data_IF_146666202055
#
_entry.id   IF_146666202055
#
_cell.length_a   1.000
_cell.length_b   1.000
_cell.length_c   1.000
_cell.angle_alpha   90.00
_cell.angle_beta   90.00
_cell.angle_gamma   90.00
#
_symmetry.space_group_name_H-M   'P 1'
#
loop_
_entity.id
_entity.type
_entity.pdbx_description
1 polymer ?
#
# COMPACT_ATOMS: atom_id res chain seq x y z
N UNK A 1 -4.88 -6.84 -13.37
CA UNK A 1 -4.15 -5.50 -12.10
C UNK A 1 -2.49 -5.86 -12.32
N UNK A 2 -1.89 -4.94 -12.14
CA UNK A 2 -0.58 -4.60 -11.58
C UNK A 2 -0.04 -5.22 -10.16
N UNK A 3 -0.47 -5.64 -9.27
CA UNK A 3 -0.30 -5.96 -8.21
C UNK A 3 -0.29 -7.30 -7.87
N UNK A 4 -1.34 -8.17 -9.06
CA UNK A 4 -1.24 -9.34 -9.28
C UNK A 4 -0.23 -10.27 -9.92
N UNK A 5 1.06 -9.43 -10.70
CA UNK A 5 1.67 -10.03 -11.07
C UNK A 5 2.93 -10.21 -9.56
N UNK A 6 2.81 -9.94 -8.58
CA UNK A 6 3.48 -10.14 -7.40
C UNK A 6 2.95 -11.49 -6.74
N UNK A 7 1.98 -12.28 -7.07
CA UNK A 7 1.63 -13.50 -6.77
C UNK A 7 2.44 -14.32 -7.48
N UNK A 8 2.82 -14.40 -8.01
CA UNK A 8 3.88 -14.88 -9.43
C UNK A 8 5.21 -15.12 -8.66
N UNK A 9 5.62 -14.23 -7.42
CA UNK A 9 7.11 -14.19 -6.60
C UNK A 9 7.21 -15.49 -6.02
N UNK A 10 8.39 -15.95 -5.88
CA UNK A 10 8.63 -17.04 -4.99
C UNK A 10 8.13 -16.35 -3.20
N UNK A 11 7.55 -17.26 -2.30
CA UNK A 11 7.28 -16.68 -1.08
C UNK A 11 6.09 -16.19 -1.04
N UNK A 12 5.15 -15.52 -2.47
CA UNK A 12 4.17 -15.25 -2.47
C UNK A 12 2.59 -16.12 -2.47
N UNK A 13 2.09 -15.99 -1.19
CA UNK A 13 0.77 -16.80 -1.41
C UNK A 13 -0.54 -15.99 -1.23
N UNK A 14 -1.67 -16.20 -2.20
CA UNK A 14 -3.03 -15.62 -2.34
C UNK A 14 -4.31 -17.09 -2.66
N UNK A 15 -5.13 -16.15 -2.33
CA UNK A 15 -6.65 -17.01 -2.63
C UNK A 15 -6.59 -16.93 -4.28
N UNK A 16 -6.21 -16.14 -5.13
CA UNK A 16 -6.47 -15.73 -6.45
C UNK A 16 -7.11 -14.43 -6.50
N UNK A 17 -8.08 -14.42 -5.66
CA UNK A 17 -8.96 -13.04 -6.02
C UNK A 17 -8.79 -11.35 -5.25
N UNK A 18 -7.63 -11.71 -4.43
CA UNK A 18 -7.29 -11.21 -3.42
C UNK A 18 -6.44 -9.99 -4.49
N UNK A 19 -6.32 -8.46 -4.42
CA UNK A 19 -5.59 -8.08 -5.09
C UNK A 19 -3.88 -8.38 -4.62
N UNK A 20 -3.89 -8.32 -3.55
CA UNK A 20 -2.44 -8.45 -2.66
C UNK A 20 -2.16 -9.76 -2.35
N UNK A 21 -1.38 -10.07 -2.34
CA UNK A 21 -0.68 -11.61 -1.77
C UNK A 21 0.02 -11.27 -0.42
N UNK A 22 0.08 -12.46 0.55
CA UNK A 22 0.33 -12.66 1.94
C UNK A 22 1.77 -12.63 1.59
N UNK A 23 3.13 -12.12 1.41
CA UNK A 23 4.25 -12.20 1.22
C UNK A 23 5.24 -12.89 2.61
N UNK A 24 5.77 -14.20 2.04
CA UNK A 24 6.60 -14.49 3.11
C UNK A 24 5.53 -15.00 4.44
N UNK A 25 5.07 -15.21 4.72
CA UNK A 25 3.83 -15.37 5.41
C UNK A 25 3.50 -13.95 6.49
N UNK A 26 3.91 -13.01 6.06
CA UNK A 26 3.03 -11.71 6.50
C UNK A 26 1.66 -11.63 5.85
N UNK A 27 0.81 -10.91 6.76
CA UNK A 27 -0.43 -10.27 6.06
C UNK A 27 -0.66 -9.70 5.24
N UNK A 28 -1.56 -8.89 4.79
CA UNK A 28 -1.31 -8.18 3.19
C UNK A 28 -1.46 -6.50 3.78
N UNK A 29 -1.76 -6.15 4.90
CA UNK A 29 -1.78 -4.92 5.53
C UNK A 29 -0.07 -4.60 6.29
N UNK A 30 0.63 -6.00 5.90
CA UNK A 30 1.62 -6.14 6.62
C UNK A 30 3.02 -5.35 4.95
N UNK A 31 2.23 -5.65 4.11
CA UNK A 31 3.03 -4.40 2.82
C UNK A 31 2.54 -3.35 2.61
N UNK A 32 4.01 -2.89 2.37
CA UNK A 32 4.05 -1.47 1.62
C UNK A 32 3.93 -1.30 0.48
N UNK A 33 2.95 -0.72 -0.32
CA UNK A 33 2.77 0.00 -1.62
C UNK A 33 2.77 1.45 -1.65
N UNK A 34 3.83 1.91 -2.41
CA UNK A 34 4.72 2.72 -2.66
C UNK A 34 4.63 3.55 -4.28
N UNK A 35 4.01 4.39 -4.43
CA UNK A 35 3.60 4.92 -5.75
C UNK A 35 4.66 6.81 -5.96
N UNK A 36 5.49 6.57 -6.50
CA UNK A 36 6.02 7.78 -7.08
C UNK A 36 6.78 8.00 -5.70
N UNK A 37 6.91 7.37 -5.04
CA UNK A 37 7.33 8.02 -3.45
C UNK A 37 6.99 8.22 -2.30
N UNK A 38 5.18 8.29 -2.40
CA UNK A 38 4.22 8.19 -1.80
C UNK A 38 3.60 6.61 -0.98
N UNK A 39 3.57 6.37 0.21
CA UNK A 39 2.95 5.73 0.58
C UNK A 39 1.70 5.83 0.79
N UNK A 40 0.93 4.42 0.22
CA UNK A 40 -0.82 4.71 -0.28
C UNK A 40 -1.01 3.87 0.82
N UNK A 41 -2.26 4.29 1.34
CA UNK A 41 -2.95 3.33 2.57
C UNK A 41 -3.72 2.95 2.45
N UNK A 42 -4.68 2.91 1.46
CA UNK A 42 -5.79 2.10 0.51
C UNK A 42 -5.52 1.87 -0.50
N UNK A 43 -4.80 1.11 -0.96
CA UNK A 43 -4.47 0.86 -2.58
C UNK A 43 -5.28 -0.20 -3.09
N UNK A 44 -6.35 -0.58 -3.07
CA UNK A 44 -7.36 -1.68 -3.57
C UNK A 44 -8.86 -0.97 -3.82
N UNK A 45 -9.44 -1.26 -4.51
CA UNK A 45 -11.02 -1.35 -5.07
C UNK A 45 -11.85 -2.17 -4.04
N UNK A 46 -13.02 -2.12 -3.77
CA UNK A 46 -13.93 -3.33 -3.63
C UNK A 46 -13.07 -3.78 -2.15
N UNK A 47 -13.32 -2.94 -1.16
CA UNK A 47 -12.35 -3.87 -0.15
C UNK A 47 -13.29 -5.01 0.73
N UNK A 48 -14.55 -4.68 0.39
CA UNK A 48 -15.43 -5.57 1.07
C UNK A 48 -15.89 -7.09 0.16
N UNK A 49 -15.34 -6.67 -1.07
CA UNK A 49 -15.07 -7.87 -1.99
C UNK A 49 -14.07 -8.60 -2.32
N UNK A 50 -13.11 -8.64 -1.08
CA UNK A 50 -11.91 -9.29 -1.52
C UNK A 50 -10.69 -8.14 -2.14
N UNK A 51 -11.06 -6.85 -1.94
CA UNK A 51 -9.77 -6.41 -2.83
C UNK A 51 -9.46 -6.68 -4.10
N UNK A 52 -10.63 -6.69 -5.23
CA UNK A 52 -10.07 -8.02 -6.42
C UNK A 52 -9.09 -7.14 -6.96
N UNK A 53 -9.32 -5.78 -7.28
CA UNK A 53 -8.42 -4.80 -8.03
C UNK A 53 -7.94 -4.04 -7.51
N UNK A 54 -6.36 -3.16 -7.70
CA UNK A 54 -5.75 -1.97 -7.84
C UNK A 54 -6.27 -0.51 -7.73
N UNK A 55 -5.89 -0.36 -7.12
CA UNK A 55 -6.47 1.83 -7.86
C UNK A 55 -4.43 2.15 -8.86
N UNK A 56 -3.92 1.21 -9.21
CA UNK A 56 -2.70 1.03 -9.74
C UNK A 56 -3.15 0.52 -11.01
N UNK A 57 -4.01 1.35 -12.04
CA UNK A 57 -3.76 1.18 -13.56
C UNK A 57 -3.10 1.02 -13.99
N UNK A 58 -2.64 -0.60 -14.45
CA UNK A 58 -1.54 -1.16 -15.21
C UNK A 58 -0.77 -0.20 -16.65
N UNK A 59 -1.98 0.97 -17.38
CA UNK A 59 -1.41 1.58 -18.14
C UNK A 59 -0.38 3.07 -17.88
N UNK A 60 -0.28 3.42 -16.33
CA UNK A 60 -0.02 4.43 -16.23
C UNK A 60 1.52 4.08 -15.65
N UNK A 61 1.73 2.91 -15.40
CA UNK A 61 2.81 2.29 -14.68
C UNK A 61 4.06 1.85 -15.84
N UNK A 62 5.27 2.50 -15.18
CA UNK A 62 6.40 2.09 -15.96
C UNK A 62 7.04 0.77 -15.56
N UNK A 63 6.92 0.10 -14.18
CA UNK A 63 7.30 -0.82 -13.67
C UNK A 63 7.22 -1.05 -12.21
N UNK A 64 6.90 -2.16 -11.59
CA UNK A 64 7.03 -2.08 -9.96
C UNK A 64 8.91 -3.25 -9.69
N UNK A 65 9.09 -2.51 -8.80
CA UNK A 65 10.34 -3.09 -7.61
C UNK A 65 9.02 -4.17 -6.35
N UNK A 66 9.52 -5.15 -6.10
CA UNK A 66 8.90 -5.68 -5.50
C UNK A 66 10.13 -6.18 -3.95
N UNK A 67 10.25 -5.67 -2.94
CA UNK A 67 11.41 -6.23 -2.25
C UNK A 67 10.44 -7.19 -0.94
N UNK A 68 10.81 -8.48 -1.18
CA UNK A 68 10.14 -9.32 -0.39
C UNK A 68 10.67 -9.71 1.01
N UNK A 69 11.13 -9.00 1.73
CA UNK A 69 12.04 -8.48 3.06
C UNK A 69 13.80 -8.39 2.60
N UNK A 70 14.20 -7.72 3.86
CA UNK A 70 15.86 -7.39 3.56
C UNK A 70 15.64 -5.74 2.91
N UNK A 71 14.68 -5.24 2.80
CA UNK A 71 14.55 -3.78 2.27
C UNK A 71 15.37 -2.95 3.11
N UNK A 72 15.90 -1.32 2.36
CA UNK A 72 16.25 -0.45 3.29
C UNK A 72 15.74 -0.25 3.94
N UNK A 73 16.67 0.66 4.80
CA UNK A 73 16.27 1.62 6.42
C UNK A 73 15.18 2.64 5.85
N UNK A 74 14.80 3.31 4.26
CA UNK A 74 14.34 4.09 3.63
C UNK A 74 12.80 3.67 4.08
N UNK A 75 12.62 2.36 3.73
CA UNK A 75 11.52 2.00 3.86
C UNK A 75 10.98 1.68 5.20
N UNK A 76 9.97 2.26 6.03
CA UNK A 76 9.42 1.49 7.43
C UNK A 76 8.18 1.59 7.26
N UNK A 77 7.25 1.30 8.87
CA UNK A 77 5.96 1.09 9.14
C UNK A 77 5.62 -0.19 8.47
N UNK A 78 6.43 -1.18 8.36
CA UNK A 78 5.64 -2.47 7.68
C UNK A 78 6.69 -3.96 8.16
N UNK A 79 6.24 -4.73 7.96
CA UNK A 79 6.77 -6.02 8.38
C UNK A 79 7.29 -6.66 7.41
N UNK A 80 6.83 -7.17 6.35
CA UNK A 80 6.80 -7.93 5.27
C UNK A 80 7.42 -7.84 4.19
N UNK A 81 6.75 -6.85 3.68
CA UNK A 81 7.53 -6.52 2.16
C UNK A 81 7.22 -4.81 1.85
N UNK A 82 7.87 -4.77 0.54
CA UNK A 82 7.50 -3.46 0.07
C UNK A 82 7.25 -3.57 -1.52
N UNK A 83 6.38 -2.62 -1.77
CA UNK A 83 5.67 -2.77 -3.40
C UNK A 83 6.30 -1.05 -3.82
N UNK A 84 7.29 -1.26 -4.77
CA UNK A 84 7.67 0.06 -4.96
C UNK A 84 7.11 0.29 -6.71
N UNK A 85 5.92 1.42 -6.82
CA UNK A 85 5.50 1.46 -8.56
C UNK A 85 5.71 2.74 -8.33
N UNK A 86 6.30 2.89 -9.92
CA UNK A 86 6.63 3.99 -10.73
C UNK A 86 6.02 4.62 -12.13
N UNK A 87 5.66 5.44 -12.32
CA UNK A 87 4.35 5.95 -12.87
C UNK A 87 5.11 6.24 -14.21
N UNK A 88 4.56 5.69 -15.66
CA UNK A 88 4.85 6.37 -16.88
C UNK A 88 5.26 7.29 -17.47
N UNK A 89 6.71 8.06 -17.74
CA UNK A 89 6.61 9.03 -18.24
C UNK A 89 6.81 8.77 -19.93
N UNK A 90 5.72 9.67 -20.69
CA UNK A 90 5.58 9.72 -21.87
C UNK A 90 6.51 9.78 -22.59
N UNK A 91 6.84 8.80 -24.03
CA UNK A 91 8.43 9.51 -24.68
C UNK A 91 7.75 9.94 -25.93
N UNK A 92 6.39 9.82 -26.40
CA UNK A 92 5.88 10.18 -27.70
C UNK A 92 5.74 11.59 -27.01
N UNK A 93 5.46 12.57 -28.26
CA UNK A 93 5.14 13.85 -28.55
C UNK A 93 3.89 14.31 -27.76
N UNK A 94 2.89 13.12 -28.18
CA UNK A 94 1.95 12.86 -27.97
C UNK A 94 0.93 11.97 -28.17
N UNK A 95 0.22 11.25 -27.18
CA UNK A 95 -0.31 10.07 -26.89
C UNK A 95 -1.35 9.94 -26.95
N UNK A 96 -2.45 9.06 -27.01
CA UNK A 96 -3.82 8.77 -26.40
C UNK A 96 -4.44 7.62 -26.74
N UNK A 97 -5.25 6.98 -25.61
CA UNK A 97 -5.57 5.91 -25.60
C UNK A 97 -7.14 5.75 -24.67
N UNK A 98 -7.98 4.81 -26.05
CA UNK A 98 -9.12 4.95 -25.21
C UNK A 98 -9.49 3.29 -25.46
N UNK A 99 -9.46 2.41 -24.60
CA UNK A 99 -9.85 1.09 -24.04
C UNK A 99 -11.39 0.71 -23.71
N UNK A 100 -11.86 -0.74 -24.45
CA UNK A 100 -13.11 -1.27 -23.76
C UNK A 100 -12.86 -2.52 -23.46
N UNK A 101 -13.16 -2.66 -22.14
CA UNK A 101 -13.14 -4.52 -22.00
C UNK A 101 -14.53 -4.82 -21.04
N UNK A 102 -14.77 -5.76 -21.24
CA UNK A 102 -15.56 -6.68 -20.51
C UNK A 102 -15.59 -6.20 -18.88
N UNK A 103 -14.41 -5.95 -18.52
CA UNK A 103 -14.45 -5.35 -16.82
C UNK A 103 -14.34 -3.99 -16.52
N UNK A 104 -13.48 -3.09 -17.64
CA UNK A 104 -13.27 -1.75 -17.46
C UNK A 104 -13.52 -1.10 -18.93
N UNK A 105 -13.92 0.45 -18.55
CA UNK A 105 -13.56 1.29 -19.98
C UNK A 105 -12.79 2.24 -19.42
N UNK A 106 -11.84 2.84 -20.39
CA UNK A 106 -10.69 3.67 -19.65
C UNK A 106 -10.35 4.60 -20.86
N UNK A 107 -9.65 5.48 -20.76
CA UNK A 107 -8.99 6.51 -21.17
C UNK A 107 -7.58 7.00 -20.79
N UNK A 108 -6.83 7.38 -21.45
CA UNK A 108 -5.30 8.30 -20.83
C UNK A 108 -4.78 8.80 -22.26
N UNK A 109 -4.19 10.25 -21.88
CA UNK A 109 -4.04 11.03 -22.72
C UNK A 109 -2.43 11.47 -21.87
N UNK A 110 -1.49 11.53 -22.73
CA UNK A 110 -0.17 12.53 -22.27
C UNK A 110 0.11 13.50 -23.27
N UNK A 111 0.92 14.56 -23.09
CA UNK A 111 1.47 15.03 -23.93
C UNK A 111 3.10 15.67 -23.05
N UNK A 112 4.62 16.29 -24.54
CA UNK A 112 5.45 16.97 -23.88
C UNK A 112 5.30 18.23 -24.17
N UNK A 113 5.84 19.19 -23.52
CA UNK A 113 5.54 20.51 -24.19
C UNK A 113 6.76 21.23 -23.47
N UNK A 114 7.06 22.65 -23.93
CA UNK A 114 7.91 23.24 -24.02
C UNK A 114 9.37 23.03 -24.22
N UNK A 115 9.36 22.58 -25.23
CA UNK A 115 10.40 21.68 -25.76
C UNK A 115 11.31 21.05 -25.06
N UNK A 116 10.13 19.81 -24.34
CA UNK A 116 10.65 18.38 -23.57
C UNK A 116 10.87 18.47 -21.95
N UNK A 117 11.07 20.48 -22.20
CA UNK A 117 11.42 20.24 -20.43
C UNK A 117 10.24 20.11 -19.72
N UNK A 118 8.90 20.31 -20.11
CA UNK A 118 7.31 19.48 -19.39
C UNK A 118 6.69 18.57 -19.91
N UNK A 119 6.21 17.33 -19.02
CA UNK A 119 5.27 16.91 -19.88
C UNK A 119 4.17 16.65 -18.78
N UNK A 120 3.04 16.11 -19.14
CA UNK A 120 1.76 15.42 -18.29
C UNK A 120 1.60 14.24 -19.16
N UNK A 121 0.85 13.10 -17.87
CA UNK A 121 -0.02 12.21 -18.38
C UNK A 121 -1.32 12.07 -17.29
N UNK A 122 -2.79 12.25 -18.14
CA UNK A 122 -3.56 11.60 -17.51
C UNK A 122 -4.36 10.72 -17.70
N UNK A 123 -5.21 9.46 -17.06
CA UNK A 123 -5.46 8.82 -16.83
C UNK A 123 -7.39 8.41 -16.50
N UNK A 124 -8.12 7.63 -16.68
CA UNK A 124 -8.86 7.30 -16.10
C UNK A 124 -9.57 5.97 -16.16
N UNK A 125 -9.99 5.25 -15.33
CA UNK A 125 -10.66 3.84 -15.79
C UNK A 125 -12.67 3.78 -14.39
N UNK A 126 -12.84 3.40 -15.59
CA UNK A 126 -14.38 2.93 -14.80
C UNK A 126 -14.07 1.29 -15.06
N UNK A 127 -14.59 0.76 -13.41
CA UNK A 127 -15.18 -0.54 -14.07
C UNK A 127 -16.37 -0.83 -14.80
N UNK A 128 -16.71 -2.20 -15.42
CA UNK A 128 -18.43 -2.38 -15.49
C UNK A 128 -18.70 -3.82 -14.94
N UNK A 129 -18.09 -3.95 -13.94
CA UNK A 129 -18.60 -4.81 -13.29
C UNK A 129 -19.73 -4.86 -12.49
N UNK A 130 -20.50 -4.04 -12.36
CA UNK A 130 -21.83 -3.34 -12.02
C UNK A 130 -22.95 -4.02 -13.48
N UNK A 131 -22.31 -3.79 -14.72
CA UNK A 131 -22.80 -4.44 -16.00
C UNK A 131 -22.65 -6.04 -16.07
N UNK A 132 -21.98 -6.63 -15.33
CA UNK A 132 -22.03 -8.04 -15.81
C UNK A 132 -21.59 -8.56 -14.30
N UNK A 133 -22.10 -8.28 -13.72
CA UNK A 133 -22.34 -8.81 -12.10
C UNK A 133 -23.20 -10.06 -12.03
N UNK A 134 -24.70 -9.78 -12.68
CA UNK A 134 -25.18 -10.57 -12.65
C UNK A 134 -25.38 -12.06 -13.66
N UNK A 135 -24.26 -11.58 -14.12
CA UNK A 135 -24.04 -12.80 -15.32
C UNK A 135 -23.37 -13.89 -14.35
N UNK A 136 -22.82 -13.44 -13.24
CA UNK A 136 -21.84 -13.71 -13.00
C UNK A 136 -21.75 -14.70 -11.48
N UNK A 137 -22.73 -13.94 -10.39
CA UNK A 137 -23.36 -14.06 -8.74
C UNK A 137 -24.34 -13.07 -8.61
N UNK A 138 -25.32 -13.63 -8.45
CA UNK A 138 -26.50 -12.86 -8.28
C UNK A 138 -26.79 -12.31 -6.27
N UNK A 139 -25.46 -12.69 -5.45
CA UNK A 139 -25.30 -12.08 -4.84
C UNK A 139 -24.44 -11.04 -3.94
N UNK A 140 -23.95 -10.85 -4.97
CA UNK A 140 -22.91 -9.57 -5.49
C UNK A 140 -24.01 -8.69 -6.04
N UNK A 141 -24.27 -7.78 -5.52
CA UNK A 141 -25.18 -6.35 -6.31
C UNK A 141 -24.36 -5.65 -7.36
N UNK A 142 -24.39 -4.68 -7.28
CA UNK A 142 -23.87 -3.54 -8.50
C UNK A 142 -22.72 -3.06 -7.82
N UNK A 143 -21.59 -4.04 -7.98
CA UNK A 143 -20.31 -3.37 -7.49
C UNK A 143 -19.72 -2.21 -8.65
N UNK A 144 -19.22 -1.57 -7.93
CA UNK A 144 -18.57 -0.51 -9.28
C UNK A 144 -17.93 0.55 -8.54
N UNK A 145 -16.23 0.49 -9.54
CA UNK A 145 -15.19 1.76 -9.43
C UNK A 145 -14.79 2.84 -10.10
N UNK A 146 -14.02 3.95 -10.16
CA UNK A 146 -13.69 5.12 -10.70
C UNK A 146 -12.39 5.14 -9.97
N UNK A 147 -11.10 5.08 -11.62
CA UNK A 147 -10.08 5.60 -10.44
C UNK A 147 -9.69 6.89 -11.54
N UNK A 148 -8.53 8.10 -10.99
CA UNK A 148 -7.84 8.68 -11.77
C UNK A 148 -6.58 8.77 -11.41
N UNK A 149 -5.90 9.14 -12.28
CA UNK A 149 -4.38 9.29 -12.32
C UNK A 149 -3.65 10.54 -12.93
N UNK A 150 -3.29 11.78 -12.36
CA UNK A 150 -3.10 12.82 -12.94
C UNK A 150 -1.29 12.89 -12.49
N UNK A 151 -0.15 13.29 -13.79
CA UNK A 151 1.09 13.54 -12.98
C UNK A 151 1.37 15.34 -14.17
N UNK A 152 2.00 15.85 -13.33
CA UNK A 152 3.02 17.03 -14.45
C UNK A 152 4.05 16.57 -13.98
N UNK A 153 5.53 16.88 -14.80
CA UNK A 153 6.79 17.05 -15.00
C UNK A 153 7.36 18.27 -15.19
N UNK A 154 8.08 18.92 -14.65
CA UNK A 154 8.71 20.02 -15.72
C UNK A 154 10.25 19.91 -14.91
N UNK A 155 11.36 19.85 -16.10
CA UNK A 155 12.66 20.76 -15.49
C UNK A 155 12.94 21.93 -15.62
N UNK A 156 13.14 22.66 -14.57
CA UNK A 156 13.18 23.64 -14.00
C UNK A 156 14.75 24.29 -14.25
N UNK A 157 15.32 23.26 -14.62
CA UNK A 157 17.19 23.52 -14.81
C UNK A 157 17.50 22.22 -15.32
N UNK A 158 18.79 21.95 -15.57
CA UNK A 158 19.50 20.63 -15.96
C UNK A 158 19.69 19.93 -14.80
N UNK A 159 19.60 20.55 -13.37
CA UNK A 159 19.60 19.95 -11.80
C UNK A 159 18.55 19.68 -11.15
N UNK A 160 17.62 20.79 -11.83
CA UNK A 160 16.22 21.03 -10.83
C UNK A 160 15.05 20.44 -11.33
N UNK A 161 14.42 19.52 -11.08
CA UNK A 161 13.51 18.63 -11.40
C UNK A 161 11.85 18.62 -10.92
N UNK A 162 10.61 19.31 -11.07
CA UNK A 162 9.61 18.87 -10.22
C UNK A 162 8.58 18.25 -10.49
N UNK A 163 7.53 17.36 -9.83
CA UNK A 163 6.91 17.03 -10.12
C UNK A 163 5.46 16.70 -9.27
N UNK A 164 3.82 17.35 -9.84
CA UNK A 164 2.96 17.18 -9.25
C UNK A 164 1.84 15.96 -9.70
N UNK A 165 1.74 15.20 -8.87
CA UNK A 165 0.53 13.92 -8.80
C UNK A 165 -0.71 13.80 -7.85
N UNK A 166 -1.92 13.46 -8.92
CA UNK A 166 -2.98 13.27 -8.05
C UNK A 166 -3.49 11.53 -8.41
N UNK A 167 -3.91 11.12 -7.51
CA UNK A 167 -4.87 9.82 -7.74
C UNK A 167 -6.05 9.86 -6.89
N UNK A 168 -6.97 9.44 -7.89
CA UNK A 168 -8.14 9.83 -7.05
C UNK A 168 -9.34 8.39 -7.46
N UNK A 169 -9.84 8.02 -6.06
CA UNK A 169 -10.65 6.84 -6.86
C UNK A 169 -12.21 7.02 -5.94
N UNK A 170 -13.24 6.25 -6.38
CA UNK A 170 -14.53 6.08 -5.70
C UNK A 170 -15.16 4.90 -6.09
N UNK A 171 -15.60 3.96 -4.72
CA UNK A 171 -15.92 2.53 -4.88
C UNK A 171 -17.06 2.75 -4.35
N UNK A 172 -18.16 2.12 -4.83
CA UNK A 172 -19.66 1.56 -4.64
C UNK A 172 -19.53 -0.16 -4.33
N UNK A 173 -20.31 -1.06 -3.54
CA UNK A 173 -20.41 -2.06 -3.63
C UNK A 173 -21.69 -2.50 -2.56
N UNK A 174 -22.75 -3.21 -3.31
CA UNK A 174 -23.80 -3.59 -2.41
C UNK A 174 -23.37 -4.96 -2.30
N UNK A 175 -23.93 -5.82 -1.19
CA UNK A 175 -24.05 -7.40 -1.43
C UNK A 175 -25.33 -6.98 -0.45
N UNK A 176 -26.07 -8.35 -1.26
CA UNK A 176 -27.53 -8.21 -0.77
C UNK A 176 -27.41 -10.38 -1.11
N UNK A 177 -27.98 -10.93 0.17
CA UNK A 177 -27.65 -11.96 0.05
C UNK A 177 -29.50 -12.83 -1.14
N UNK A 178 -29.32 -14.24 -1.42
CA UNK A 178 -30.41 -14.16 -2.25
C UNK A 178 -31.77 -14.67 -1.40
N UNK A 179 -31.93 -15.10 -0.31
CA UNK A 179 -33.06 -15.06 0.98
C UNK A 179 -32.99 -13.75 1.46
N UNK A 180 -32.49 -12.50 1.06
CA UNK A 180 -32.35 -11.14 1.69
C UNK A 180 -32.44 -11.02 3.24
N UNK A 181 -31.29 -12.13 3.58
CA UNK A 181 -30.98 -12.14 5.22
C UNK A 181 -30.10 -11.34 5.57
N UNK A 182 -29.28 -10.81 4.66
CA UNK A 182 -28.32 -9.53 4.65
C UNK A 182 -28.12 -8.89 3.54
N UNK A 183 -28.12 -7.45 4.19
CA UNK A 183 -27.80 -6.76 2.95
C UNK A 183 -26.62 -5.68 3.60
N UNK A 184 -25.95 -4.71 2.99
CA UNK A 184 -24.30 -4.21 3.10
C UNK A 184 -24.39 -3.20 2.03
N UNK A 185 -24.54 -2.35 2.26
CA UNK A 185 -24.16 -1.35 1.51
C UNK A 185 -22.28 -0.51 1.85
N UNK A 186 -21.72 -0.18 1.09
CA UNK A 186 -20.21 0.56 1.34
C UNK A 186 -20.24 1.60 -0.11
N UNK A 187 -19.58 2.42 0.52
CA UNK A 187 -19.10 3.63 -0.49
C UNK A 187 -17.45 4.07 0.52
N UNK A 188 -16.25 3.80 -0.99
CA UNK A 188 -15.24 4.23 -0.31
C UNK A 188 -14.41 5.57 -1.49
N UNK A 189 -14.09 6.27 -0.90
CA UNK A 189 -13.38 7.54 -1.28
C UNK A 189 -11.74 8.01 -0.96
N UNK A 190 -11.18 7.86 -1.91
CA UNK A 190 -9.56 8.20 -1.78
C UNK A 190 -9.00 9.55 -2.60
N UNK A 191 -8.79 10.18 -1.88
CA UNK A 191 -7.83 11.63 -2.66
C UNK A 191 -6.26 11.16 -2.22
N UNK A 192 -5.55 11.28 -3.42
CA UNK A 192 -3.90 11.07 -3.04
C UNK A 192 -3.10 12.83 -3.85
N UNK A 193 -2.50 13.70 -3.24
CA UNK A 193 -2.00 15.09 -3.74
C UNK A 193 -0.71 14.83 -2.90
N UNK A 194 0.25 14.97 -4.13
CA UNK A 194 1.61 15.18 -3.71
C UNK A 194 2.35 15.56 -4.72
N UNK A 195 3.28 16.33 -4.19
CA UNK A 195 4.51 17.28 -5.11
C UNK A 195 5.74 16.85 -4.68
N UNK A 196 6.58 16.29 -5.65
CA UNK A 196 8.26 15.96 -5.86
C UNK A 196 8.75 16.78 -6.27
N UNK A 197 10.11 17.37 -5.43
CA UNK A 197 10.72 18.17 -6.01
C UNK A 197 12.61 17.35 -5.89
N UNK A 198 12.85 16.98 -6.67
CA UNK A 198 14.92 17.14 -6.86
C UNK A 198 15.32 17.18 -7.35
N UNK A 199 16.79 17.59 -6.57
CA UNK A 199 17.81 18.60 -7.12
C UNK A 199 19.39 17.90 -6.86
N UNK A 200 20.14 18.08 -7.68
CA UNK A 200 21.11 17.34 -8.06
C UNK A 200 22.40 18.35 -7.43
N UNK A 201 22.56 18.84 -6.26
CA UNK A 201 23.72 20.23 -5.74
C UNK A 201 24.86 19.55 -6.46
N UNK A 202 25.41 18.27 -6.57
CA UNK A 202 26.40 18.51 -7.64
C UNK A 202 26.14 16.57 -8.14
N UNK A 203 27.11 16.15 -8.67
CA UNK A 203 27.07 15.14 -9.40
C UNK A 203 27.40 13.77 -8.16
N UNK A 204 27.51 14.28 -6.96
CA UNK A 204 27.64 13.49 -5.49
C UNK A 204 26.68 13.60 -4.82
N UNK A 205 26.03 14.66 -4.45
CA UNK A 205 25.20 15.31 -3.77
C UNK A 205 23.76 15.65 -4.38
N UNK A 206 22.66 14.52 -4.48
CA UNK A 206 21.57 14.90 -4.59
C UNK A 206 20.31 15.01 -3.65
N UNK A 207 18.99 15.57 -3.60
CA UNK A 207 17.95 15.67 -2.91
C UNK A 207 16.84 15.33 -3.21
N UNK A 208 16.03 15.10 -2.68
CA UNK A 208 14.30 14.94 -2.90
C UNK A 208 13.39 15.20 -1.96
N UNK A 209 12.52 15.96 -2.59
CA UNK A 209 11.18 16.59 -0.78
C UNK A 209 9.96 16.05 -1.67
N UNK A 210 8.95 15.45 -0.65
CA UNK A 210 8.08 14.79 -0.84
C UNK A 210 6.72 15.65 -0.22
N UNK A 211 5.97 16.51 -0.65
CA UNK A 211 5.02 17.24 0.00
C UNK A 211 3.66 16.43 -0.30
N UNK A 212 2.96 15.79 0.71
CA UNK A 212 1.95 15.12 0.34
C UNK A 212 0.54 15.27 1.17
N UNK A 213 -0.69 15.56 0.74
CA UNK A 213 -2.17 15.23 1.15
C UNK A 213 -2.83 14.04 1.10
N UNK A 214 -3.27 13.48 1.93
CA UNK A 214 -3.98 11.67 1.35
C UNK A 214 -5.28 12.33 2.46
N UNK A 215 -6.67 11.79 1.78
CA UNK A 215 -7.49 11.90 2.23
C UNK A 215 -8.46 10.62 1.83
N UNK A 216 -9.14 9.52 2.96
CA UNK A 216 -9.99 8.84 2.93
C UNK A 216 -11.06 8.32 3.58
N UNK A 217 -12.11 8.07 2.68
CA UNK A 217 -13.18 7.90 3.50
C UNK A 217 -14.42 6.98 3.25
N UNK A 218 -14.66 5.91 4.46
CA UNK A 218 -15.22 4.66 4.32
C UNK A 218 -16.63 4.71 4.81
N UNK A 219 -17.89 4.64 3.77
CA UNK A 219 -19.36 4.58 4.42
C UNK A 219 -19.84 3.00 4.43
N UNK A 220 -20.61 2.42 5.27
CA UNK A 220 -20.84 1.25 5.50
C UNK A 220 -22.13 1.56 5.93
N UNK A 221 -23.04 0.66 5.83
CA UNK A 221 -24.40 0.51 6.08
C UNK A 221 -24.85 -1.39 6.23
N UNK A 222 -25.40 -1.64 6.74
CA UNK A 222 -25.82 -3.13 7.03
C UNK A 222 -26.75 -3.66 7.50
N UNK A 223 -27.49 -4.53 7.22
CA UNK A 223 -28.52 -5.22 8.44
C UNK A 223 -28.74 -6.64 7.88
N UNK A 224 -28.59 -7.60 9.06
CA UNK A 224 -28.67 -8.88 8.97
C UNK A 224 -30.48 -9.49 9.38
N UNK A 225 -31.01 -10.13 9.31
CA UNK A 225 -32.11 -10.87 9.58
C UNK A 225 -32.32 -12.28 8.69
N UNK A 226 -31.38 -12.98 10.12
CA UNK A 226 -31.49 -14.18 9.57
C UNK A 226 -32.71 -15.14 10.12
N UNK A 227 -33.78 -14.97 9.69
CA UNK A 227 -34.69 -15.97 10.11
C UNK A 227 -35.01 -15.62 11.15
N UNK A 228 -35.08 -14.64 11.98
CA UNK A 228 -35.15 -14.11 13.39
C UNK A 228 -34.08 -14.62 14.49
N UNK A 229 -33.17 -15.76 13.81
CA UNK A 229 -32.27 -16.22 15.08
C UNK A 229 -31.39 -15.00 15.15
N UNK A 230 -30.46 -14.40 14.19
CA UNK A 230 -29.69 -12.90 14.14
C UNK A 230 -30.56 -11.74 13.58
N UNK A 231 -30.56 -10.87 14.37
CA UNK A 231 -31.25 -9.83 14.13
C UNK A 231 -30.40 -8.47 13.98
N UNK A 232 -30.22 -7.78 13.48
CA UNK A 232 -29.04 -6.31 13.55
C UNK A 232 -28.78 -5.25 12.40
N UNK A 233 -28.43 -4.34 13.09
CA UNK A 233 -27.74 -3.07 11.87
C UNK A 233 -26.50 -2.72 11.95
N UNK A 234 -25.63 -2.36 11.32
CA UNK A 234 -24.38 -1.79 11.03
C UNK A 234 -24.58 -0.39 10.43
N UNK A 235 -24.47 0.91 10.65
CA UNK A 235 -23.80 2.35 10.19
C UNK A 235 -22.59 2.25 11.14
N UNK A 236 -21.52 2.36 9.87
CA UNK A 236 -19.98 2.78 10.37
C UNK A 236 -19.66 4.15 9.38
N UNK A 237 -19.22 4.79 9.59
CA UNK A 237 -18.47 6.14 8.79
C UNK A 237 -17.34 6.39 9.37
N UNK A 238 -16.02 6.10 8.86
CA UNK A 238 -14.15 6.15 9.22
C UNK A 238 -14.02 6.91 7.70
N UNK A 239 -13.16 8.33 8.90
CA UNK A 239 -13.08 9.38 7.90
C UNK A 239 -11.49 9.47 8.13
N UNK A 240 -10.46 9.60 7.46
CA UNK A 240 -9.07 9.80 8.03
C UNK A 240 -8.00 10.84 6.70
N UNK A 241 -7.40 11.66 7.28
CA UNK A 241 -6.38 12.74 6.54
C UNK A 241 -4.84 12.47 7.10
N UNK A 242 -3.54 12.85 6.24
CA UNK A 242 -2.60 12.79 6.50
C UNK A 242 -1.79 13.57 5.89
N UNK A 243 -1.50 14.47 6.34
CA UNK A 243 -0.61 16.00 5.80
C UNK A 243 0.92 14.83 5.85
N UNK A 244 1.91 14.54 5.25
CA UNK A 244 3.02 14.34 4.82
C UNK A 244 4.46 15.43 4.27
N UNK A 245 5.59 14.97 5.01
CA UNK A 245 6.88 15.84 3.80
C UNK A 245 7.69 14.84 4.54
N UNK A 246 8.43 14.82 3.79
CA UNK A 246 9.29 13.39 3.25
C UNK A 246 10.82 14.49 2.68
N UNK A 247 11.41 14.08 3.39
CA UNK A 247 13.12 14.75 2.74
C UNK A 247 13.88 13.64 2.52
N UNK A 248 14.48 13.18 1.82
CA UNK A 248 15.64 12.57 1.45
C UNK A 248 16.99 13.11 0.47
N UNK A 249 17.91 12.87 0.95
CA UNK A 249 19.20 12.50 0.50
C UNK A 249 20.28 11.64 0.07
N UNK A 250 21.05 11.93 -1.35
CA UNK A 250 22.05 10.93 -1.45
C UNK A 250 22.76 10.95 -1.46
N UNK A 251 23.95 10.37 -1.29
CA UNK A 251 25.77 10.66 -1.34
C UNK A 251 26.68 9.70 -1.78
N UNK A 252 26.92 10.31 -3.00
CA UNK A 252 27.95 8.90 -3.91
C UNK A 252 29.61 9.27 -3.57
N UNK A 253 30.10 8.44 -2.92
CA UNK A 253 31.75 9.08 -3.04
C UNK A 253 32.58 7.69 -3.66
N UNK A 254 32.74 7.39 -4.24
CA UNK A 254 33.60 6.40 -4.66
C UNK A 254 33.44 4.99 -4.32
N UNK A 255 33.60 4.17 -3.65
CA UNK A 255 32.67 2.94 -3.54
C UNK A 255 31.00 3.27 -2.33
N UNK A 256 31.42 4.30 -2.33
CA UNK A 256 30.04 4.45 -1.04
C UNK A 256 28.89 5.27 -1.89
N UNK A 257 27.75 4.82 -1.18
CA UNK A 257 26.53 5.25 -1.40
C UNK A 257 25.88 4.97 0.48
N UNK A 258 25.64 6.67 0.31
CA UNK A 258 24.78 7.12 1.73
C UNK A 258 23.67 7.44 1.06
N UNK A 259 22.21 7.37 1.90
CA UNK A 259 20.89 7.55 1.59
C UNK A 259 20.76 7.74 3.47
N UNK A 260 19.92 9.01 3.26
CA UNK A 260 19.25 9.38 4.66
C UNK A 260 18.29 10.29 4.26
N UNK A 261 17.52 10.48 5.14
CA UNK A 261 15.92 11.23 5.45
C UNK A 261 15.22 11.25 6.51
N UNK A 262 14.52 12.05 6.37
CA UNK A 262 13.44 12.18 7.63
C UNK A 262 11.80 11.83 6.88
N UNK A 263 11.14 12.09 7.76
CA UNK A 263 9.68 11.94 7.39
C UNK A 263 8.74 12.33 8.66
N UNK A 264 7.81 13.24 8.38
CA UNK A 264 7.32 14.23 8.75
C UNK A 264 5.50 13.79 8.30
N UNK A 265 4.65 13.30 9.47
CA UNK A 265 3.46 12.76 8.74
C UNK A 265 2.39 13.57 10.28
N UNK A 266 1.62 14.47 9.97
CA UNK A 266 0.43 14.36 10.71
C UNK A 266 -0.99 14.38 10.50
N UNK A 267 -1.42 13.32 11.24
CA UNK A 267 -2.56 12.32 11.10
C UNK A 267 -3.97 12.72 11.96
N UNK A 268 -5.03 12.33 11.38
CA UNK A 268 -6.28 12.34 11.99
C UNK A 268 -7.04 11.62 11.14
N UNK A 269 -8.16 11.30 12.35
CA UNK A 269 -8.51 9.90 12.03
C UNK A 269 -10.32 10.03 12.39
N UNK A 270 -11.79 10.42 12.27
CA UNK A 270 -12.82 10.23 12.60
C UNK A 270 -13.40 9.36 12.11
N UNK A 271 -14.04 8.37 13.78
CA UNK A 271 -15.20 7.29 13.40
C UNK A 271 -16.24 7.42 14.35
N UNK A 272 -17.59 6.98 13.45
CA UNK A 272 -18.67 7.12 14.19
C UNK A 272 -19.10 5.98 13.74
N UNK A 273 -19.28 4.93 14.88
CA UNK A 273 -19.75 3.10 14.37
C UNK A 273 -20.96 3.28 15.47
N UNK A 274 -21.89 2.86 14.64
CA UNK A 274 -23.03 2.57 15.65
C UNK A 274 -23.42 0.93 14.79
N UNK A 275 -24.06 0.02 16.11
CA UNK A 275 -24.26 -1.91 15.52
C UNK A 275 -25.03 -1.87 16.96
N UNK A 276 -26.04 -2.63 16.39
CA UNK A 276 -26.85 -3.29 17.14
C UNK A 276 -27.18 -5.05 16.81
N UNK A 277 -26.81 -6.31 17.38
CA UNK A 277 -26.90 -6.95 17.48
C UNK A 277 -27.69 -8.10 18.02
N UNK A 278 -28.75 -8.69 17.96
CA UNK A 278 -29.48 -9.75 18.82
C UNK A 278 -29.37 -10.67 18.47
N UNK A 279 -29.70 -11.38 19.00
CA UNK A 279 -29.84 -13.38 18.96
C UNK A 279 -31.03 -14.06 20.28
N UNK A 280 -31.58 -14.41 19.53
CA UNK A 280 -33.32 -14.66 19.76
C UNK A 280 -33.00 -16.01 20.83
N UNK A 281 -33.76 -15.96 21.44
CA UNK A 281 -33.79 -17.03 23.07
C UNK A 281 -33.86 -18.06 22.32
N UNK A 282 -33.38 -19.30 22.65
CA UNK A 282 -33.49 -20.95 22.16
C UNK A 282 -33.08 -20.90 20.60
N UNK A 283 -32.71 -20.10 20.32
CA UNK A 283 -32.54 -20.16 18.52
C UNK A 283 -31.06 -20.80 18.38
N UNK A 284 -30.03 -20.30 18.82
CA UNK A 284 -28.84 -21.08 18.50
C UNK A 284 -28.46 -22.25 19.08
N UNK A 285 -28.75 -22.70 20.31
CA UNK A 285 -29.20 -23.95 20.88
C UNK A 285 -30.25 -24.24 21.86
N UNK A 286 -31.10 -25.16 22.50
CA UNK A 286 -31.79 -25.21 23.57
C UNK A 286 -31.05 -24.78 24.89
N UNK A 287 -32.04 -23.60 24.90
CA UNK A 287 -31.90 -23.02 26.70
C UNK A 287 -31.15 -21.85 26.30
N UNK A 288 -30.59 -21.62 25.42
CA UNK A 288 -29.93 -19.99 24.85
C UNK A 288 -30.32 -18.92 25.26
N UNK A 289 -30.29 -18.24 26.21
CA UNK A 289 -30.29 -16.95 27.09
C UNK A 289 -31.14 -16.00 26.20
N UNK A 290 -30.68 -16.08 24.83
CA UNK A 290 -30.71 -15.16 24.11
C UNK A 290 -29.15 -13.87 24.11
N UNK A 291 -28.85 -13.13 23.46
CA UNK A 291 -28.13 -11.96 23.41
C UNK A 291 -28.19 -11.19 22.61
N UNK A 292 -27.99 -9.82 23.37
CA UNK A 292 -27.95 -8.55 22.90
C UNK A 292 -26.95 -7.62 22.64
N UNK A 293 -26.15 -7.14 21.42
CA UNK A 293 -24.60 -6.55 21.45
C UNK A 293 -25.13 -5.17 21.24
N UNK A 294 -25.00 -4.46 21.97
CA UNK A 294 -25.02 -2.65 21.04
C UNK A 294 -23.85 -1.97 21.51
N UNK A 295 -23.35 -1.41 20.46
CA UNK A 295 -22.05 -0.17 20.08
C UNK A 295 -22.28 0.78 19.42
N UNK A 296 -21.65 1.53 20.31
CA UNK A 296 -21.58 3.35 19.66
C UNK A 296 -20.16 3.73 20.43
N UNK A 297 -19.08 3.83 19.28
CA UNK A 297 -18.20 4.22 19.43
C UNK A 297 -17.93 5.49 18.81
N UNK A 298 -17.49 6.61 18.86
CA UNK A 298 -16.89 7.48 17.83
C UNK A 298 -15.61 8.35 18.46
N UNK A 299 -14.65 7.42 18.39
CA UNK A 299 -13.46 8.17 18.72
C UNK A 299 -12.97 8.91 17.54
N UNK A 300 -11.94 10.20 17.90
CA UNK A 300 -11.25 11.05 17.02
C UNK A 300 -9.82 11.25 17.39
N UNK A 301 -9.49 9.91 16.93
CA UNK A 301 -7.83 9.91 17.21
C UNK A 301 -6.68 10.92 16.47
N UNK A 302 -5.55 11.84 16.98
CA UNK A 302 -4.79 12.47 16.10
C UNK A 302 -3.64 12.44 16.84
N UNK A 303 -3.01 12.96 16.16
CA UNK A 303 -1.43 12.85 16.11
C UNK A 303 -0.23 12.61 14.81
N UNK A 304 1.02 12.52 15.54
CA UNK A 304 2.25 13.04 14.67
C UNK A 304 2.98 11.67 14.39
N UNK A 305 3.63 11.16 13.27
CA UNK A 305 4.49 10.22 12.84
C UNK A 305 5.43 10.69 12.12
N UNK A 306 7.31 10.79 13.57
CA UNK A 306 8.09 11.20 12.91
C UNK A 306 9.18 9.57 13.00
N UNK A 307 9.89 10.51 11.70
CA UNK A 307 10.72 8.82 11.58
C UNK A 307 12.27 9.84 10.81
N UNK A 308 13.05 8.80 11.09
CA UNK A 308 14.36 9.37 10.56
C UNK A 308 15.14 7.96 9.96
N UNK A 309 15.63 8.05 9.37
CA UNK A 309 16.80 6.92 8.50
C UNK A 309 17.99 7.53 7.72
N UNK A 310 18.81 5.94 8.02
CA UNK A 310 20.26 6.31 7.52
C UNK A 310 20.85 5.50 6.78
N UNK A 311 21.40 5.30 5.43
CA UNK A 311 21.89 3.77 4.67
C UNK A 311 23.17 3.95 4.47
N UNK A 312 24.03 3.31 4.43
CA UNK A 312 25.53 3.17 4.01
C UNK A 312 25.66 2.14 3.37
N UNK A 313 25.98 2.14 2.26
CA UNK A 313 26.19 0.63 1.32
C UNK A 313 27.58 0.91 0.77
N UNK A 314 28.70 0.09 0.66
CA UNK A 314 29.87 -0.12 -0.07
C UNK A 314 30.33 -0.90 -0.61
N UNK A 315 30.63 -0.78 -1.46
CA UNK A 315 31.76 -2.05 -2.77
C UNK A 315 33.07 -2.46 -1.91
N UNK A 316 33.09 -3.25 -1.27
CA UNK A 316 34.12 -3.92 -0.12
C UNK A 316 35.21 -4.28 -1.23
N UNK A 317 34.67 -4.85 -2.29
CA UNK A 317 35.42 -5.51 -3.26
C UNK A 317 34.85 -5.41 -4.08
N UNK A 318 35.30 -4.88 -6.19
CA UNK A 318 34.51 -5.57 -6.75
C UNK A 318 33.43 -6.72 -7.14
N UNK A 319 33.37 -7.54 -5.72
CA UNK A 319 32.35 -8.70 -5.90
C UNK A 319 31.88 -8.76 -4.70
N UNK A 320 31.96 -7.69 -3.52
CA UNK A 320 31.38 -7.67 -2.71
C UNK A 320 30.92 -6.46 -2.15
N UNK A 321 29.44 -6.26 -2.02
CA UNK A 321 29.17 -5.35 -1.77
C UNK A 321 28.15 -5.39 0.07
N UNK A 322 28.35 -4.42 0.40
CA UNK A 322 27.53 -4.73 2.25
C UNK A 322 26.79 -3.32 2.14
N UNK A 323 25.66 -3.30 2.83
CA UNK A 323 24.51 -2.37 3.69
C UNK A 323 24.33 -2.54 4.88
N UNK A 324 24.55 -1.67 5.45
CA UNK A 324 23.87 -1.01 7.08
C UNK A 324 23.52 0.03 6.65
N UNK A 325 22.23 -0.28 7.74
CA UNK A 325 21.21 0.98 7.87
C UNK A 325 20.36 1.08 8.99
N UNK A 326 20.02 2.43 9.47
CA UNK A 326 19.20 2.60 11.16
C UNK A 326 18.00 3.31 10.45
N UNK A 327 17.50 2.61 11.06
CA UNK A 327 15.72 3.56 11.06
C UNK A 327 15.45 3.77 12.62
N UNK A 328 14.72 4.76 12.70
CA UNK A 328 14.04 5.22 14.08
C UNK A 328 12.69 5.71 13.74
N UNK A 329 11.30 5.64 14.39
CA UNK A 329 10.08 5.70 14.11
C UNK A 329 9.82 6.13 15.24
N UNK A 330 9.27 7.16 15.43
CA UNK A 330 7.56 7.61 16.92
C UNK A 330 6.59 7.93 16.35
N UNK A 331 5.30 7.55 16.82
CA UNK A 331 4.40 8.14 16.78
C UNK A 331 3.38 8.67 18.22
N UNK A 332 2.46 9.55 18.10
CA UNK A 332 1.92 9.97 19.26
C UNK A 332 0.40 9.79 19.44
N UNK A 333 -0.11 9.49 18.57
CA UNK A 333 -1.62 8.86 18.16
C UNK A 333 -2.13 7.92 19.34
N UNK A 334 -0.93 6.80 19.72
CA UNK A 334 -1.44 5.73 20.52
C UNK A 334 -0.52 6.56 22.11
N UNK A 335 -1.44 5.84 23.22
CA UNK A 335 -0.95 6.31 24.21
C UNK A 335 0.14 5.41 25.04
N UNK A 336 0.45 3.85 24.28
CA UNK A 336 1.43 2.89 24.48
C UNK A 336 2.74 3.59 23.09
N UNK A 337 2.50 4.68 22.91
CA UNK A 337 3.92 4.92 21.75
C UNK A 337 4.99 5.27 21.92
N UNK A 338 5.99 3.94 21.91
CA UNK A 338 7.28 4.24 22.26
C UNK A 338 8.22 4.30 20.93
N UNK A 339 9.30 4.97 20.87
CA UNK A 339 10.21 5.50 19.54
C UNK A 339 10.36 3.53 19.31
N UNK A 340 10.65 3.31 18.10
CA UNK A 340 10.95 2.05 17.23
C UNK A 340 12.56 2.02 16.65
N UNK A 341 12.84 1.32 16.56
CA UNK A 341 14.48 1.46 16.19
C UNK A 341 14.92 -0.11 15.48
N UNK A 342 14.98 0.38 13.90
CA UNK A 342 15.13 -0.65 13.26
C UNK A 342 16.31 -1.12 12.20
N UNK A 343 17.46 -1.22 13.31
CA UNK A 343 18.53 -1.87 12.21
C UNK A 343 18.39 -3.32 11.34
N UNK A 344 19.17 -2.86 10.04
CA UNK A 344 19.19 -3.54 8.99
C UNK A 344 20.50 -4.30 8.54
N UNK A 345 20.89 -4.75 7.84
CA UNK A 345 22.04 -5.27 7.56
C UNK A 345 21.84 -6.09 6.03
N UNK A 346 22.76 -5.58 5.06
CA UNK A 346 22.43 -6.61 3.97
C UNK A 346 23.77 -6.55 3.40
N UNK A 347 23.68 -8.36 2.37
CA UNK A 347 25.44 -8.86 1.80
C UNK A 347 25.19 -9.00 0.13
N UNK A 348 25.79 -8.84 -0.57
CA UNK A 348 25.28 -9.38 -1.91
C UNK A 348 26.84 -9.42 -2.32
N UNK A 349 26.99 -11.28 -2.45
CA UNK A 349 28.44 -11.53 -3.06
C UNK A 349 27.96 -12.08 -4.34
N UNK A 350 29.11 -11.81 -4.77
CA UNK A 350 29.19 -12.50 -6.82
C UNK A 350 30.21 -13.32 -6.63
N UNK A 351 29.67 -15.12 -6.44
CA UNK A 351 31.06 -16.01 -6.35
C UNK A 351 31.34 -16.23 -7.85
N UNK A 352 31.03 -15.47 -8.88
CA UNK A 352 31.16 -15.94 -9.92
C UNK A 352 30.78 -15.24 -10.73
N UNK A 353 30.63 -15.39 -12.42
CA UNK A 353 30.09 -14.54 -13.14
C UNK A 353 28.50 -15.01 -13.28
N UNK A 354 28.39 -15.82 -13.45
CA UNK A 354 26.54 -16.57 -12.98
C UNK A 354 26.33 -16.95 -11.30
N UNK A 355 27.16 -17.11 -10.46
CA UNK A 355 26.72 -16.55 -9.03
C UNK A 355 26.53 -15.69 -8.76
N UNK A 356 25.59 -15.57 -7.72
CA UNK A 356 25.54 -14.50 -6.60
C UNK A 356 24.73 -14.58 -5.55
N UNK A 357 25.44 -15.13 -4.40
CA UNK A 357 24.91 -14.90 -3.09
C UNK A 357 24.26 -13.98 -2.37
N UNK A 358 22.92 -13.70 -1.54
CA UNK A 358 22.45 -12.43 -0.95
C UNK A 358 22.36 -13.40 0.59
N UNK A 359 22.30 -12.19 1.37
CA UNK A 359 22.66 -11.90 3.07
C UNK A 359 21.76 -11.32 3.48
N UNK A 360 20.75 -11.25 4.05
CA UNK A 360 19.96 -9.69 4.78
C UNK A 360 19.78 -10.51 6.39
N UNK A 361 19.65 -9.56 7.31
CA UNK A 361 19.27 -9.58 8.68
C UNK A 361 18.46 -7.76 8.77
N UNK A 362 17.51 -7.85 9.45
CA UNK A 362 16.93 -6.97 9.37
C UNK A 362 15.59 -6.70 10.47
N UNK A 363 15.44 -6.08 11.57
CA UNK A 363 14.64 -5.55 12.54
C UNK A 363 13.29 -4.88 11.87
N UNK A 364 12.07 -4.95 11.85
CA UNK A 364 10.88 -4.17 11.43
C UNK A 364 9.83 -3.73 12.49
N UNK A 365 9.87 -2.70 12.29
CA UNK A 365 8.29 -2.34 13.35
C UNK A 365 7.03 -2.03 12.14
N UNK A 366 6.23 -2.53 12.83
CA UNK A 366 4.97 -1.68 12.15
C UNK A 366 3.53 -1.26 13.44
N UNK A 367 3.22 0.27 12.96
CA UNK A 367 2.51 0.62 14.40
C UNK A 367 1.21 0.00 13.65
N UNK A 368 -0.08 -0.07 14.89
CA UNK A 368 -1.67 0.02 14.28
C UNK A 368 -1.78 1.27 13.35
N UNK A 369 -2.47 1.85 11.91
CA UNK A 369 -2.30 2.51 11.35
C UNK A 369 -4.04 3.47 11.76
N UNK A 370 -3.64 4.53 11.94
CA UNK A 370 -4.84 5.73 12.35
C UNK A 370 -6.00 5.11 12.11
N UNK A 371 -6.08 4.51 10.64
CA UNK A 371 -7.41 3.62 10.24
C UNK A 371 -7.72 2.46 10.59
N UNK A 372 -7.33 1.91 11.60
CA UNK A 372 -7.09 0.30 11.78
C UNK A 372 -7.82 0.21 12.66
N UNK A 373 -8.43 0.94 13.59
CA UNK A 373 -9.42 0.96 14.99
C UNK A 373 -10.54 -0.12 14.70
N UNK A 374 -10.54 -1.06 15.69
CA UNK A 374 -11.53 -2.34 15.38
C UNK A 374 -12.58 -1.60 16.33
N UNK A 375 -13.37 -1.04 15.99
CA UNK A 375 -14.06 -0.40 16.84
C UNK A 375 -15.82 -1.46 16.51
N UNK A 376 -15.91 -2.22 15.18
CA UNK A 376 -16.59 -3.04 15.41
C UNK A 376 -16.27 -4.13 16.70
N UNK A 377 -15.21 -4.47 17.37
CA UNK A 377 -15.02 -5.37 18.44
C UNK A 377 -14.92 -4.43 19.87
N UNK A 378 -15.48 -3.27 19.68
CA UNK A 378 -15.89 -2.39 20.33
C UNK A 378 -14.42 -1.69 21.84
N UNK A 379 -13.05 -1.46 20.73
CA UNK A 379 -11.78 -1.29 20.84
C UNK A 379 -11.55 0.31 20.32
N UNK A 380 -11.58 0.86 21.47
CA UNK A 380 -11.22 2.96 21.11
C UNK A 380 -9.99 2.94 21.43
N UNK A 381 -8.77 1.84 21.92
CA UNK A 381 -7.38 2.04 22.03
C UNK A 381 -6.73 1.37 20.89
N UNK A 382 -5.66 2.03 21.10
CA UNK A 382 -4.39 1.41 19.68
C UNK A 382 -3.46 0.30 20.41
N UNK A 383 -3.30 -0.59 19.77
CA UNK A 383 -2.24 -1.81 19.85
C UNK A 383 -0.76 -1.24 19.87
N UNK A 384 -0.25 -1.99 20.77
CA UNK A 384 1.55 -1.12 20.73
C UNK A 384 2.02 -1.61 19.25
N UNK A 385 3.11 -1.12 19.39
CA UNK A 385 3.39 -1.37 17.70
C UNK A 385 4.30 -3.24 17.85
N UNK A 386 3.94 -3.91 16.35
CA UNK A 386 4.22 -4.86 16.32
C UNK A 386 5.53 -4.96 15.97
N UNK A 387 6.73 -6.11 15.82
CA UNK A 387 7.58 -5.96 15.86
C UNK A 387 7.87 -7.61 14.77
N UNK A 388 8.96 -7.07 13.92
CA UNK A 388 9.68 -8.88 13.11
C UNK A 388 10.87 -8.77 12.74
N UNK A 389 11.59 -9.77 13.52
CA UNK A 389 12.72 -9.75 13.16
C UNK A 389 13.20 -10.79 12.06
N UNK A 390 13.53 -10.51 10.69
CA UNK A 390 14.35 -11.41 9.41
C UNK A 390 15.05 -11.85 9.25
N UNK A 391 15.49 -12.93 8.95
CA UNK A 391 16.86 -13.55 8.56
C UNK A 391 16.74 -14.22 7.34
N UNK A 392 17.76 -13.90 6.04
CA UNK A 392 17.12 -13.98 4.49
C UNK A 392 18.65 -14.42 4.08
N UNK A 393 18.86 -15.75 3.36
CA UNK A 393 20.00 -15.99 2.47
C UNK A 393 19.39 -16.93 1.55
N UNK A 394 20.04 -16.35 0.28
CA UNK A 394 19.88 -16.59 -1.11
C UNK A 394 20.56 -16.94 -1.71
N UNK A 395 20.35 -17.80 -2.65
CA UNK A 395 21.81 -17.93 -3.80
C UNK A 395 20.60 -18.05 -5.16
N UNK A 396 21.80 -17.01 -6.51
CA UNK A 396 20.94 -17.20 -7.32
C UNK A 396 22.33 -17.72 -8.35
N UNK A 397 21.63 -18.39 -9.46
CA UNK A 397 22.44 -19.57 -10.48
C UNK A 397 22.31 -19.21 -12.06
N UNK A 398 22.71 -18.23 -12.90
CA UNK A 398 23.13 -18.57 -13.98
C UNK A 398 23.39 -19.62 -14.61
N UNK A 399 22.55 -20.84 -15.51
CA UNK A 399 22.53 -22.21 -16.09
C UNK A 399 23.01 -21.76 -17.42
N UNK A 400 22.99 -22.54 -18.46
CA UNK A 400 23.17 -22.84 -19.65
C UNK A 400 21.84 -22.22 -20.11
N UNK A 401 21.65 -21.77 -21.69
CA UNK A 401 20.67 -21.99 -22.54
C UNK A 401 19.33 -20.76 -21.54
N UNK A 402 20.53 -19.33 -21.10
CA UNK A 402 19.19 -18.60 -20.32
C UNK A 402 18.49 -18.74 -18.90
N UNK A 403 18.82 -20.16 -18.93
CA UNK A 403 18.02 -20.53 -17.57
C UNK A 403 18.76 -20.01 -15.97
N UNK A 404 17.94 -19.57 -14.88
CA UNK A 404 17.79 -19.35 -13.71
C UNK A 404 17.66 -19.92 -12.69
N UNK A 405 18.65 -20.62 -11.45
CA UNK A 405 18.20 -20.68 -10.75
C UNK A 405 18.17 -19.92 -9.62
N UNK A 406 16.86 -19.81 -8.64
CA UNK A 406 16.96 -19.06 -7.49
C UNK A 406 16.33 -20.02 -6.12
N UNK A 407 17.20 -19.60 -5.11
CA UNK A 407 16.90 -20.76 -3.87
C UNK A 407 16.91 -19.86 -2.58
N UNK A 408 16.22 -19.59 -1.86
CA UNK A 408 16.15 -18.82 -0.62
C UNK A 408 15.62 -19.50 0.24
N UNK A 409 16.23 -19.70 1.49
CA UNK A 409 15.59 -19.91 2.79
C UNK A 409 15.33 -18.05 3.75
N UNK A 410 14.24 -18.09 4.86
CA UNK A 410 14.29 -17.44 5.42
C UNK A 410 13.98 -17.93 6.74
N UNK A 411 13.57 -16.92 8.08
CA UNK A 411 13.28 -17.01 9.02
C UNK A 411 12.31 -15.39 9.01
N UNK A 412 11.35 -15.58 9.92
CA UNK A 412 10.21 -14.69 10.22
C UNK A 412 10.06 -14.33 11.98
N UNK A 413 10.59 -13.99 12.61
CA UNK A 413 10.00 -13.77 14.02
C UNK A 413 9.23 -12.73 14.37
#
# INVERSE_FOLDING_TARGET
>A
DSLKAVHRLPGAASNGLAGLANIRGGEANETLVVFDGLPLYEPFHLRLLLSPASLLDPRVLSGLDVHAGGFTAEFGDRMSAVIEATSLRPVADQYYELGLSLFHANALASQRFDGERGQWLAAVRRSNLDEVADLVESEIGEPSYIDGFGRIDYAFSPDTRGSLHVLLSSDRAEVLKSDESEFADVEYRNSYVWGTLEHDFSTALGGRAILSYTDVAADRTGEVNNGGIRVGSVDDQRHYDVLGLKLDGRYVAQRWLHRFGVELRSLAADYDYTSTLHYEPGRLYPGFPGLTVDRDLAPEPSGDHVAAYATSRVLVTDRLAAEIGLRWDEQTYADDAHDQWSPRFNLVYEAGDATRVRASWGRYHQFQGINELQVEDGIDEFLPAQKSDHAIVGLEQGLPAGWSLRVEAYRKD
#
